data_IF_099169784632
#
_entry.id   IF_099169784632
#
_cell.length_a   1.000
_cell.length_b   1.000
_cell.length_c   1.000
_cell.angle_alpha   90.00
_cell.angle_beta   90.00
_cell.angle_gamma   90.00
#
_symmetry.space_group_name_H-M   'P 1'
#
loop_
_entity.id
_entity.type
_entity.pdbx_description
1 polymer ?
#
# COMPACT_ATOMS: atom_id res chain seq x y z
N UNK A 1 6.86 -2.53 -7.98
CA UNK A 1 5.40 -2.08 -8.35
C UNK A 1 4.32 -1.50 -7.35
N UNK A 2 3.97 -2.43 -6.34
CA UNK A 2 3.39 -2.00 -5.51
C UNK A 2 3.00 -0.93 -5.01
N UNK A 3 3.88 -0.58 -4.58
CA UNK A 3 4.23 0.92 -3.78
C UNK A 3 3.13 1.72 -4.10
N UNK A 4 3.01 1.75 -5.47
CA UNK A 4 2.53 3.20 -6.28
C UNK A 4 1.06 2.63 -6.31
N UNK A 5 0.62 1.52 -6.72
CA UNK A 5 -0.73 0.62 -6.90
C UNK A 5 -1.96 0.89 -5.53
N UNK A 6 -1.02 0.82 -4.31
CA UNK A 6 -1.57 1.23 -3.02
C UNK A 6 -1.69 3.28 -2.77
N UNK A 7 -0.78 3.17 -3.06
CA UNK A 7 -1.03 4.86 -3.32
C UNK A 7 -2.27 5.56 -4.07
N UNK A 8 -1.82 5.04 -5.16
CA UNK A 8 -3.01 5.46 -6.36
C UNK A 8 -4.42 5.13 -5.71
N UNK A 9 -4.59 3.90 -5.18
CA UNK A 9 -5.86 3.49 -4.70
C UNK A 9 -6.11 4.82 -3.47
N UNK A 10 -5.46 4.70 -2.77
CA UNK A 10 -5.80 6.02 -1.46
C UNK A 10 -5.94 7.06 -2.50
N UNK A 11 -5.55 7.83 -2.98
CA UNK A 11 -5.90 8.66 -3.74
C UNK A 11 -7.48 9.09 -4.28
N UNK A 12 -7.52 8.03 -5.28
CA UNK A 12 -8.99 7.66 -5.94
C UNK A 12 -10.01 7.96 -5.41
N UNK A 13 -9.87 6.57 -3.43
CA UNK A 13 -10.80 6.91 -2.65
C UNK A 13 -11.04 8.13 -1.83
N UNK A 14 -10.05 8.63 -1.76
CA UNK A 14 -9.72 10.14 -0.97
C UNK A 14 -10.85 10.97 -2.04
N UNK A 15 -10.52 11.38 -2.83
CA UNK A 15 -11.50 12.03 -4.24
C UNK A 15 -12.75 11.37 -4.28
N UNK A 16 -13.44 10.23 -4.30
CA UNK A 16 -14.65 10.21 -3.90
C UNK A 16 -14.82 10.32 -2.45
N UNK A 17 -14.35 10.39 -1.61
CA UNK A 17 -14.48 10.36 -0.28
C UNK A 17 -15.90 11.62 0.01
N UNK A 18 -15.29 12.58 -0.70
CA UNK A 18 -15.70 14.15 -0.58
C UNK A 18 -17.20 14.21 -1.27
N UNK A 19 -17.56 13.48 -1.91
CA UNK A 19 -18.77 13.61 -3.21
C UNK A 19 -19.79 12.33 -2.11
N UNK A 20 -19.61 11.66 -1.81
CA UNK A 20 -20.22 10.47 -1.30
C UNK A 20 -21.54 11.28 0.18
N UNK A 21 -22.41 11.58 -0.37
CA UNK A 21 -24.09 11.77 0.50
C UNK A 21 -24.23 10.69 1.18
N UNK A 22 -23.83 10.56 2.02
CA UNK A 22 -24.46 9.27 2.83
C UNK A 22 -23.82 8.54 4.03
N UNK A 23 -24.67 8.03 5.18
CA UNK A 23 -23.58 7.81 6.18
C UNK A 23 -23.19 6.47 6.42
N UNK A 24 -23.65 5.58 5.86
CA UNK A 24 -23.53 3.96 5.43
C UNK A 24 -22.23 4.03 4.45
N UNK A 25 -22.75 4.68 3.34
CA UNK A 25 -21.05 4.99 1.91
C UNK A 25 -19.76 5.45 2.13
N UNK A 26 -20.04 6.43 3.55
CA UNK A 26 -18.98 7.20 3.84
C UNK A 26 -18.60 6.29 5.07
N UNK A 27 -19.29 6.09 5.99
CA UNK A 27 -18.51 4.65 6.61
C UNK A 27 -17.57 3.70 6.02
N UNK A 28 -18.21 2.67 5.10
CA UNK A 28 -17.57 1.96 4.74
C UNK A 28 -16.14 2.19 3.61
N UNK A 29 -16.42 3.52 3.17
CA UNK A 29 -15.35 4.25 2.69
C UNK A 29 -14.04 4.51 3.71
N UNK A 30 -14.42 5.30 4.04
CA UNK A 30 -13.23 5.38 5.57
C UNK A 30 -12.95 4.09 5.90
N UNK A 31 -13.60 2.96 6.11
CA UNK A 31 -13.15 1.71 6.49
C UNK A 31 -12.31 1.14 5.89
N UNK A 32 -12.89 1.56 4.24
CA UNK A 32 -12.23 0.78 3.28
C UNK A 32 -10.22 1.31 2.99
N UNK A 33 -10.52 2.52 3.41
CA UNK A 33 -9.76 3.33 3.47
C UNK A 33 -8.11 2.81 4.59
N UNK A 34 -8.56 2.94 6.04
CA UNK A 34 -8.19 2.28 6.98
C UNK A 34 -7.24 1.04 6.59
N UNK A 35 -8.08 -0.01 6.10
CA UNK A 35 -7.45 -1.33 5.79
C UNK A 35 -6.69 -1.04 4.89
N UNK A 36 -6.53 -0.19 3.98
CA UNK A 36 -5.68 0.49 3.02
C UNK A 36 -4.44 0.80 3.60
N UNK A 37 -4.06 1.51 4.48
CA UNK A 37 -3.46 2.06 5.01
C UNK A 37 -2.58 0.65 6.02
N UNK A 38 -3.22 -0.11 6.62
CA UNK A 38 -2.88 -1.54 7.44
C UNK A 38 -1.72 -2.15 6.28
N UNK A 39 -2.44 -2.22 5.18
CA UNK A 39 -1.63 -3.11 3.93
C UNK A 39 -0.32 -2.31 3.59
N UNK A 40 -0.58 -1.21 3.49
CA UNK A 40 0.76 0.07 3.26
C UNK A 40 1.97 -0.45 4.38
N UNK A 41 1.50 -0.06 5.51
CA UNK A 41 2.52 -0.06 6.84
C UNK A 41 3.11 -1.58 6.40
N UNK A 42 1.89 -2.53 6.36
CA UNK A 42 2.76 -4.37 6.39
C UNK A 42 3.75 -4.15 4.98
N UNK A 43 3.40 -3.51 4.07
CA UNK A 43 4.35 -3.83 2.99
C UNK A 43 5.50 -3.09 3.27
N UNK A 44 5.94 -1.86 4.21
CA UNK A 44 6.59 -1.32 4.27
C UNK A 44 7.69 -1.64 5.10
N UNK A 45 6.78 -2.22 6.78
CA UNK A 45 7.58 -3.02 7.60
C UNK A 45 8.21 -4.24 6.89
N UNK A 46 7.85 -5.10 5.90
CA UNK A 46 8.62 -6.35 4.90
C UNK A 46 9.69 -5.41 3.93
N UNK A 47 9.24 -4.52 3.51
CA UNK A 47 10.34 -4.39 2.41
C UNK A 47 11.67 -3.54 3.57
N UNK A 48 11.70 -3.19 4.90
CA UNK A 48 12.63 -3.06 6.04
C UNK A 48 13.34 -4.33 6.33
N UNK A 49 12.26 -5.12 7.18
CA UNK A 49 12.89 -6.37 6.95
C UNK A 49 13.48 -7.03 5.96
N UNK A 50 13.23 -7.05 5.14
CA UNK A 50 13.99 -7.70 3.92
C UNK A 50 15.30 -6.97 3.73
N UNK A 51 15.20 -5.35 3.92
CA UNK A 51 16.35 -4.91 3.55
C UNK A 51 17.27 -5.12 4.48
N UNK A 52 16.90 -5.38 5.81
CA UNK A 52 18.00 -5.78 6.94
C UNK A 52 18.61 -7.33 6.78
N UNK A 53 17.70 -8.39 6.36
CA UNK A 53 17.48 -9.55 6.18
C UNK A 53 18.49 -9.86 5.23
N UNK A 54 18.50 -9.72 4.09
CA UNK A 54 19.59 -9.55 2.99
C UNK A 54 20.44 -8.87 2.81
N UNK A 55 21.58 -8.78 3.24
CA UNK A 55 23.10 -7.40 3.00
C UNK A 55 23.32 -7.92 1.51
N UNK A 56 22.77 -8.55 0.46
CA UNK A 56 23.76 -8.50 -0.39
C UNK A 56 22.66 -7.86 -1.44
N UNK A 57 22.69 -6.50 -2.23
CA UNK A 57 22.28 -5.91 -2.55
C UNK A 57 22.10 -6.14 -4.35
N UNK A 58 22.63 -7.05 -4.60
CA UNK A 58 22.67 -7.56 -6.19
C UNK A 58 21.15 -8.82 -5.99
N UNK A 59 21.39 -9.23 -4.92
CA UNK A 59 20.02 -9.69 -5.06
C UNK A 59 19.03 -9.03 -4.41
N UNK A 60 18.89 -8.44 -3.69
CA UNK A 60 17.58 -7.86 -3.56
C UNK A 60 17.04 -6.62 -5.16
N UNK A 61 18.40 -6.46 -5.56
CA UNK A 61 17.79 -6.14 -7.26
C UNK A 61 17.18 -7.11 -8.13
N UNK A 62 17.90 -8.33 -7.89
CA UNK A 62 16.95 -9.21 -8.78
C UNK A 62 15.73 -9.54 -8.16
N UNK A 63 15.43 -9.62 -6.78
CA UNK A 63 14.20 -10.25 -6.73
C UNK A 63 13.25 -8.86 -6.73
N UNK A 64 13.62 -7.48 -6.98
CA UNK A 64 12.92 -6.19 -7.51
C UNK A 64 12.52 -6.48 -8.93
N UNK A 65 13.66 -6.55 -9.77
CA UNK A 65 13.32 -6.96 -11.09
C UNK A 65 12.40 -7.92 -10.97
N UNK A 66 12.49 -9.09 -10.75
CA UNK A 66 11.48 -10.26 -10.91
C UNK A 66 10.26 -10.07 -10.10
N UNK A 67 10.15 -8.98 -9.21
CA UNK A 67 8.84 -8.30 -8.72
C UNK A 67 7.83 -9.20 -7.64
N UNK A 68 9.33 -10.27 -7.02
CA UNK A 68 8.71 -10.46 -5.50
C UNK A 68 8.81 -9.06 -4.66
N UNK A 69 9.63 -8.01 -4.99
CA UNK A 69 9.76 -6.51 -4.14
C UNK A 69 9.12 -5.68 -5.25
#
# INVERSE_FOLDING_TARGET
>A
MTKGTLSTIEELLEGVQQDVNGPDASYKLRSARQLLRVLKQRNEDLDEAIDEAIPDEEILENLRELGYL
#
